data_IF_454560980436
#
_entry.id   IF_454560980436
#
_cell.length_a   1.000
_cell.length_b   1.000
_cell.length_c   1.000
_cell.angle_alpha   90.00
_cell.angle_beta   90.00
_cell.angle_gamma   90.00
#
_symmetry.space_group_name_H-M   'P 1'
#
loop_
_entity.id
_entity.type
_entity.pdbx_description
1 polymer ?
#
# COMPACT_ATOMS: atom_id res chain seq x y z
N UNK A 1 -35.61 12.78 -30.31
CA UNK A 1 -34.66 13.46 -28.76
C UNK A 1 -34.78 12.43 -28.02
N UNK A 2 -35.97 11.41 -27.78
CA UNK A 2 -36.17 10.63 -26.29
C UNK A 2 -35.80 9.27 -26.35
N UNK A 3 -35.70 8.94 -27.81
CA UNK A 3 -35.67 7.53 -27.87
C UNK A 3 -33.85 7.35 -27.49
N UNK A 4 -33.00 8.27 -27.96
CA UNK A 4 -31.46 7.95 -27.39
C UNK A 4 -31.10 7.56 -25.77
N UNK A 5 -31.84 8.22 -25.01
CA UNK A 5 -32.08 8.55 -23.61
C UNK A 5 -32.33 7.40 -22.89
N UNK A 6 -33.48 6.92 -23.69
CA UNK A 6 -34.28 5.41 -23.01
C UNK A 6 -32.89 4.00 -23.25
N UNK A 7 -32.41 4.04 -24.35
CA UNK A 7 -30.99 3.38 -24.64
C UNK A 7 -29.92 3.78 -24.06
N UNK A 8 -30.04 4.89 -23.37
CA UNK A 8 -28.26 4.94 -22.41
C UNK A 8 -29.04 4.78 -20.65
N UNK A 9 -30.38 4.34 -20.12
CA UNK A 9 -30.79 4.05 -18.86
C UNK A 9 -30.00 2.58 -18.67
N UNK A 10 -30.38 1.66 -19.37
CA UNK A 10 -30.00 0.29 -19.41
C UNK A 10 -28.65 -0.36 -19.28
N UNK A 11 -28.67 -0.37 -20.48
CA UNK A 11 -26.57 -0.65 -21.14
C UNK A 11 -26.08 0.55 -20.76
N UNK A 12 -26.22 1.49 -20.55
CA UNK A 12 -24.90 2.48 -20.44
C UNK A 12 -24.96 2.28 -18.40
N UNK A 13 -25.89 2.01 -17.43
CA UNK A 13 -25.82 1.57 -16.27
C UNK A 13 -24.87 0.13 -16.01
N UNK A 14 -25.17 -0.83 -17.00
CA UNK A 14 -24.72 -2.28 -16.97
C UNK A 14 -23.32 -1.76 -17.34
N UNK A 15 -23.11 -1.15 -18.29
CA UNK A 15 -21.58 -0.69 -18.60
C UNK A 15 -21.01 0.14 -17.74
N UNK A 16 -21.55 0.95 -17.18
CA UNK A 16 -20.76 1.47 -15.66
C UNK A 16 -20.26 0.67 -14.34
N UNK A 17 -21.64 -0.29 -14.22
CA UNK A 17 -21.67 -1.46 -13.22
C UNK A 17 -20.23 -2.24 -13.70
N UNK A 18 -20.52 -2.52 -14.19
CA UNK A 18 -18.97 -3.41 -14.79
C UNK A 18 -18.08 -3.26 -14.73
N UNK A 19 -17.59 -1.71 -15.26
CA UNK A 19 -16.13 -1.24 -15.37
C UNK A 19 -16.41 -1.35 -14.01
N UNK A 20 -16.79 -0.74 -13.08
CA UNK A 20 -16.52 -0.71 -11.40
C UNK A 20 -16.45 -1.90 -10.64
N UNK A 21 -16.83 -3.15 -11.11
CA UNK A 21 -17.04 -4.37 -10.75
C UNK A 21 -15.64 -4.72 -11.54
N UNK A 22 -15.19 -4.42 -12.60
CA UNK A 22 -14.15 -5.09 -13.21
C UNK A 22 -12.75 -3.98 -12.57
N UNK A 23 -12.85 -2.89 -11.84
CA UNK A 23 -12.01 -2.18 -11.96
C UNK A 23 -11.70 -2.58 -10.11
N UNK A 24 -12.63 -2.96 -9.02
CA UNK A 24 -12.77 -3.24 -8.22
C UNK A 24 -11.99 -5.20 -8.19
N UNK A 25 -11.96 -5.76 -8.71
CA UNK A 25 -11.82 -7.10 -8.72
C UNK A 25 -10.30 -7.10 -9.65
N UNK A 26 -10.44 -6.19 -10.26
CA UNK A 26 -8.66 -5.59 -11.01
C UNK A 26 -7.65 -5.12 -9.93
N UNK A 27 -7.98 -4.66 -9.69
CA UNK A 27 -7.22 -3.88 -8.33
C UNK A 27 -6.90 -5.03 -7.27
N UNK A 28 -7.83 -6.01 -6.34
CA UNK A 28 -7.93 -6.95 -5.66
C UNK A 28 -6.89 -7.79 -6.25
N UNK A 29 -7.27 -8.43 -7.30
CA UNK A 29 -5.75 -9.29 -8.05
C UNK A 29 -4.45 -8.91 -8.02
N UNK A 30 -4.53 -7.53 -8.49
CA UNK A 30 -3.23 -6.98 -8.88
C UNK A 30 -2.35 -7.08 -7.04
N UNK A 31 -2.99 -7.01 -6.17
CA UNK A 31 -2.68 -7.27 -4.54
C UNK A 31 -2.23 -8.68 -4.44
N UNK A 32 -3.46 -9.44 -4.83
CA UNK A 32 -3.14 -10.92 -4.83
C UNK A 32 -1.71 -11.66 -5.71
N UNK A 33 -1.78 -10.91 -7.14
CA UNK A 33 -0.43 -11.56 -7.69
C UNK A 33 1.01 -11.45 -7.18
N UNK A 34 1.09 -9.85 -6.52
CA UNK A 34 1.74 -9.42 -5.85
C UNK A 34 2.52 -10.34 -4.57
N UNK A 35 1.21 -10.96 -3.71
CA UNK A 35 1.72 -11.29 -2.94
C UNK A 35 1.70 -13.15 -2.92
N UNK A 36 0.78 -13.35 -3.88
CA UNK A 36 1.64 -14.58 -4.11
C UNK A 36 2.90 -15.54 -4.48
N UNK A 37 3.58 -15.10 -5.10
CA UNK A 37 4.86 -15.90 -5.29
C UNK A 37 5.79 -15.68 -4.23
N UNK A 38 5.41 -15.24 -2.70
CA UNK A 38 5.96 -15.38 -1.93
C UNK A 38 4.99 -16.03 -0.80
N UNK A 39 5.36 -17.59 -0.86
CA UNK A 39 5.22 -18.60 0.02
C UNK A 39 5.49 -18.98 1.37
N UNK A 40 4.94 -18.22 2.52
CA UNK A 40 4.92 -18.77 3.61
C UNK A 40 5.48 -17.41 4.61
N UNK A 41 5.86 -16.17 3.92
CA UNK A 41 6.25 -15.04 4.61
C UNK A 41 4.85 -14.03 5.23
N UNK A 42 4.58 -13.91 6.76
CA UNK A 42 4.04 -12.56 7.12
C UNK A 42 3.57 -11.43 6.99
N UNK A 43 2.94 -11.12 6.22
CA UNK A 43 2.51 -9.75 5.89
C UNK A 43 2.89 -9.10 7.27
N UNK A 44 2.36 -9.83 8.15
CA UNK A 44 2.85 -8.47 9.05
C UNK A 44 3.42 -8.90 9.69
N UNK A 45 4.41 -10.21 9.95
CA UNK A 45 5.39 -10.40 10.57
C UNK A 45 6.65 -11.30 9.51
N UNK A 46 7.72 -10.64 10.17
CA UNK A 46 8.42 -9.62 11.25
C UNK A 46 8.52 -8.14 10.98
N UNK A 47 7.73 -8.09 12.25
CA UNK A 47 8.19 -6.22 12.03
C UNK A 47 8.99 -5.39 11.25
N UNK A 48 9.43 -4.45 11.42
CA UNK A 48 10.14 -3.68 10.54
C UNK A 48 11.15 -3.86 11.27
N UNK A 49 12.04 -4.00 10.36
CA UNK A 49 13.90 -4.06 11.06
C UNK A 49 14.86 -3.12 10.21
N UNK A 50 15.57 -2.67 11.49
CA UNK A 50 16.79 -1.90 10.97
C UNK A 50 17.68 -2.38 10.06
N UNK A 51 17.95 -2.00 8.81
CA UNK A 51 18.65 -2.33 7.84
C UNK A 51 20.28 -2.72 8.29
N UNK A 52 20.76 -2.05 9.42
CA UNK A 52 22.38 -2.27 9.39
C UNK A 52 22.58 -3.30 10.87
N UNK A 53 21.39 -2.66 12.23
CA UNK A 53 21.45 -3.73 13.26
C UNK A 53 20.57 -4.55 13.45
N UNK A 54 19.63 -5.21 12.71
CA UNK A 54 18.78 -5.87 12.79
C UNK A 54 17.62 -5.40 14.14
N UNK A 55 17.98 -4.40 14.85
CA UNK A 55 17.06 -4.11 15.85
C UNK A 55 15.14 -3.63 15.18
N UNK A 56 14.67 -4.53 15.95
CA UNK A 56 13.31 -4.11 15.75
C UNK A 56 12.60 -2.88 15.92
N UNK A 57 11.92 -2.22 14.67
CA UNK A 57 11.57 -0.62 15.03
C UNK A 57 10.13 -1.24 15.81
N UNK A 58 9.93 0.01 16.70
CA UNK A 58 9.10 -0.14 17.59
C UNK A 58 7.73 0.65 16.57
N UNK A 59 6.74 0.05 17.10
CA UNK A 59 5.09 0.47 16.30
C UNK A 59 5.27 2.08 15.79
N UNK A 60 5.26 2.89 17.09
CA UNK A 60 5.77 4.56 16.90
C UNK A 60 6.77 5.14 15.87
N UNK A 61 7.79 4.85 15.50
CA UNK A 61 8.60 4.30 14.82
C UNK A 61 8.52 4.01 13.13
N UNK A 62 7.06 3.95 13.24
CA UNK A 62 6.90 3.62 11.87
C UNK A 62 6.32 4.91 11.72
N UNK A 63 6.01 5.53 12.22
CA UNK A 63 5.35 6.96 11.65
C UNK A 63 6.26 7.74 10.86
N UNK A 64 6.38 8.08 9.66
CA UNK A 64 7.94 7.95 8.99
C UNK A 64 8.28 9.98 9.00
N UNK A 65 7.20 10.27 9.17
CA UNK A 65 7.81 11.79 9.42
C UNK A 65 8.03 12.28 10.61
N UNK A 66 7.12 11.68 11.59
CA UNK A 66 7.65 12.40 12.99
C UNK A 66 8.53 11.46 13.55
N UNK A 67 9.13 10.08 13.15
CA UNK A 67 9.86 8.97 13.59
C UNK A 67 11.27 9.88 13.23
N UNK A 68 11.11 10.41 11.70
CA UNK A 68 12.45 10.55 11.52
C UNK A 68 12.95 12.26 11.56
N UNK A 69 12.07 13.14 11.94
CA UNK A 69 12.10 14.01 12.60
C UNK A 69 12.62 14.01 14.15
N UNK A 70 12.23 12.93 14.88
CA UNK A 70 12.21 12.82 16.12
C UNK A 70 13.87 12.24 16.47
N UNK A 71 14.44 11.05 15.34
CA UNK A 71 15.13 10.47 15.57
C UNK A 71 16.28 11.07 14.44
N UNK A 72 15.96 12.46 13.99
CA UNK A 72 16.93 13.15 12.96
C UNK A 72 17.54 12.22 12.04
N UNK A 73 16.44 11.24 11.36
CA UNK A 73 16.94 10.59 10.60
C UNK A 73 18.09 9.40 10.69
N UNK A 74 17.76 8.69 12.12
CA UNK A 74 19.27 7.83 12.40
C UNK A 74 17.94 6.50 13.28
N UNK A 75 18.50 5.40 12.97
CA UNK A 75 18.30 4.28 14.03
C UNK A 75 18.56 4.71 15.49
N UNK A 76 17.23 4.33 15.91
CA UNK A 76 16.96 4.60 17.75
C UNK A 76 17.99 3.63 18.34
N UNK A 77 18.32 2.58 17.97
CA UNK A 77 19.18 1.47 18.15
C UNK A 77 20.94 1.42 17.68
N UNK A 78 21.26 1.89 16.77
CA UNK A 78 22.59 1.90 16.30
C UNK A 78 23.04 3.44 15.51
N UNK A 79 21.67 4.08 15.59
CA UNK A 79 22.57 5.62 15.23
C UNK A 79 22.82 5.66 14.00
N UNK A 80 22.81 4.36 12.85
CA UNK A 80 23.28 4.56 11.66
C UNK A 80 22.06 5.41 10.57
N UNK A 81 21.94 5.65 9.60
CA UNK A 81 21.54 7.23 8.67
C UNK A 81 20.48 6.18 7.93
N UNK A 82 19.15 6.13 8.25
CA UNK A 82 17.87 5.76 7.56
C UNK A 82 17.93 6.61 6.50
N UNK A 83 17.73 5.87 5.19
CA UNK A 83 16.82 6.42 3.76
C UNK A 83 16.06 7.46 4.17
N UNK A 84 16.24 8.45 3.31
CA UNK A 84 15.41 9.66 2.67
C UNK A 84 13.89 9.06 1.85
N UNK A 85 14.51 7.84 0.73
CA UNK A 85 13.46 7.10 0.56
C UNK A 85 11.95 6.44 1.48
N UNK A 86 12.56 6.52 2.84
CA UNK A 86 10.75 5.75 3.60
C UNK A 86 9.99 7.20 3.93
N UNK A 87 10.46 8.17 4.28
CA UNK A 87 8.94 9.20 4.43
C UNK A 87 8.73 9.70 3.53
N UNK A 88 9.34 10.04 2.06
CA UNK A 88 9.09 10.59 1.18
C UNK A 88 7.49 9.53 0.12
N UNK A 89 7.72 8.58 0.00
CA UNK A 89 6.61 7.63 -0.68
C UNK A 89 5.77 7.26 0.53
#
# INVERSE_FOLDING_TARGET
MNIAIANISIPGLLSISSFIFGAVVGSFLNVVILRLPTEGESIVFPPSHCPKCGAAIHGYDNIPLLSFLLLRGKCRACRAPISFQYPLV
#
